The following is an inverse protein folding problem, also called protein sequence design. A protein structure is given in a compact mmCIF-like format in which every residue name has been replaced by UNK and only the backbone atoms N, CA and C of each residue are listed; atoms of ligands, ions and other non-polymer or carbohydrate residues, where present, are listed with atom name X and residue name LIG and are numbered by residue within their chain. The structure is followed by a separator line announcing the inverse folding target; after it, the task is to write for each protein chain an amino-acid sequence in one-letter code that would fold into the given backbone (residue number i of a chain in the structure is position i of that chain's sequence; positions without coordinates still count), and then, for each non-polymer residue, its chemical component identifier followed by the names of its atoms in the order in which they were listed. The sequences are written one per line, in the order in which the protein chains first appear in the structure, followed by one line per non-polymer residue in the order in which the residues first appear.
data_IF_891967606851
#
_entry.id   IF_891967606851
#
_cell.length_a   1.000
_cell.length_b   1.000
_cell.length_c   1.000
_cell.angle_alpha   90.00
_cell.angle_beta   90.00
_cell.angle_gamma   90.00
#
_symmetry.space_group_name_H-M   'P 1'
#
loop_
_entity.id
_entity.type
_entity.pdbx_description
1 polymer ?
#
# COMPACT_ATOMS: atom_id res chain seq x y z
N UNK A 1 -5.92 15.57 -65.51
CA UNK A 1 -6.86 14.93 -65.18
C UNK A 1 -6.83 13.74 -64.50
N UNK A 2 -7.45 13.74 -63.07
CA UNK A 2 -7.40 11.88 -62.37
C UNK A 2 -5.72 11.59 -61.68
N UNK A 3 -6.30 11.04 -60.81
CA UNK A 3 -6.81 10.44 -59.47
C UNK A 3 -5.87 11.14 -58.31
N UNK A 4 -5.96 11.97 -57.75
CA UNK A 4 -5.31 11.24 -56.15
C UNK A 4 -6.54 11.25 -55.18
N UNK A 5 -6.72 9.79 -55.89
CA UNK A 5 -8.22 8.97 -54.28
C UNK A 5 -7.24 7.73 -53.74
N UNK A 6 -6.33 7.55 -52.64
CA UNK A 6 -6.30 6.65 -51.70
C UNK A 6 -5.94 7.26 -51.01
N UNK A 7 -5.89 8.25 -50.25
CA UNK A 7 -5.97 8.29 -48.66
C UNK A 7 -7.19 7.28 -48.21
N UNK A 8 -6.39 6.58 -47.08
CA UNK A 8 -7.00 6.39 -46.09
C UNK A 8 -6.50 5.21 -45.24
N UNK A 9 -5.17 5.73 -44.57
CA UNK A 9 -4.57 5.15 -43.21
C UNK A 9 -5.49 3.60 -42.52
N UNK A 10 -4.07 1.99 -43.03
CA UNK A 10 -4.18 1.30 -42.22
C UNK A 10 -3.61 2.06 -40.78
N UNK A 11 -4.23 2.48 -39.97
CA UNK A 11 -3.75 2.78 -38.51
C UNK A 11 -4.11 1.80 -38.21
N UNK A 12 -3.99 0.24 -38.04
CA UNK A 12 -4.04 -0.58 -36.88
C UNK A 12 -3.28 -0.64 -35.42
N UNK A 13 -4.45 0.20 -34.53
CA UNK A 13 -4.75 0.12 -33.36
C UNK A 13 -3.68 -0.68 -32.63
N UNK A 14 -2.24 0.19 -32.18
CA UNK A 14 -1.29 -0.07 -31.35
C UNK A 14 -1.46 0.75 -30.49
N UNK A 15 -2.61 0.27 -29.39
CA UNK A 15 -2.97 0.77 -28.35
C UNK A 15 -3.01 -0.50 -27.36
N UNK A 16 -1.50 -1.07 -27.70
CA UNK A 16 -1.28 -2.16 -26.00
C UNK A 16 -0.46 -1.47 -25.27
N UNK A 17 -1.40 -1.63 -24.34
CA UNK A 17 -0.83 -1.87 -23.06
C UNK A 17 -0.18 -1.07 -22.21
N UNK A 18 -0.42 0.30 -21.90
CA UNK A 18 0.01 0.84 -20.18
C UNK A 18 -0.96 -0.35 -19.18
N UNK A 19 -0.32 -1.37 -19.07
CA UNK A 19 -0.75 -2.17 -17.84
C UNK A 19 0.19 -1.78 -16.99
N UNK A 20 0.15 -0.72 -16.19
CA UNK A 20 1.36 -0.18 -15.53
C UNK A 20 1.26 -1.40 -14.16
N UNK A 21 2.09 -2.05 -13.92
CA UNK A 21 2.09 -2.92 -12.93
C UNK A 21 1.89 -2.37 -11.47
N UNK A 22 1.07 -2.99 -10.80
CA UNK A 22 0.81 -2.95 -9.46
C UNK A 22 1.46 -3.62 -8.60
N UNK A 23 2.45 -3.00 -8.47
CA UNK A 23 3.47 -4.03 -7.44
C UNK A 23 3.07 -3.60 -6.46
N UNK A 24 1.95 -4.66 -5.98
CA UNK A 24 1.66 -4.57 -4.49
C UNK A 24 2.96 -4.18 -3.51
N UNK A 25 2.53 -3.16 -3.06
CA UNK A 25 3.31 -2.82 -1.92
C UNK A 25 3.20 -3.34 -0.80
N UNK A 26 4.45 -3.65 -0.52
CA UNK A 26 4.69 -4.54 0.92
C UNK A 26 4.60 -3.78 2.32
N UNK A 27 4.03 -3.83 2.91
CA UNK A 27 3.72 -3.32 4.65
C UNK A 27 3.70 -4.15 5.51
N UNK A 28 4.90 -4.13 6.20
CA UNK A 28 5.26 -4.60 7.71
C UNK A 28 4.37 -4.27 8.69
N UNK A 29 3.76 -4.60 9.47
CA UNK A 29 2.85 -4.62 10.36
C UNK A 29 3.08 -5.09 11.89
N UNK A 30 3.72 -4.19 12.62
CA UNK A 30 3.64 -4.87 14.11
C UNK A 30 2.43 -4.12 14.72
N UNK A 31 1.82 -5.34 15.67
CA UNK A 31 0.85 -5.21 16.50
C UNK A 31 0.65 -6.31 17.87
N UNK A 32 -0.05 -6.17 18.78
CA UNK A 32 -0.58 -6.87 19.67
C UNK A 32 -1.02 -8.46 18.96
N UNK A 33 -1.07 -9.59 19.72
CA UNK A 33 -2.01 -10.57 19.22
C UNK A 33 -2.92 -10.58 20.18
N UNK A 34 -2.86 -9.64 20.80
CA UNK A 34 -4.79 -9.13 21.94
C UNK A 34 -5.64 -8.40 21.35
N UNK A 35 -5.05 -7.72 20.37
CA UNK A 35 -5.70 -6.49 19.69
C UNK A 35 -6.92 -6.88 18.58
N UNK A 36 -7.50 -6.93 18.30
CA UNK A 36 -8.83 -7.47 17.62
C UNK A 36 -8.70 -6.60 16.69
N UNK A 37 -8.49 -5.07 16.72
CA UNK A 37 -9.47 -4.26 16.10
C UNK A 37 -7.84 -4.15 14.86
N UNK A 38 -6.85 -4.44 15.45
CA UNK A 38 -6.01 -4.83 14.40
C UNK A 38 -6.01 -5.53 13.41
N UNK A 39 -6.34 -6.80 13.79
CA UNK A 39 -7.01 -8.18 12.82
C UNK A 39 -7.62 -7.05 11.46
N UNK A 40 -8.54 -6.92 11.67
CA UNK A 40 -9.67 -6.01 10.77
C UNK A 40 -9.19 -5.14 10.16
N UNK A 41 -7.56 -3.95 10.34
CA UNK A 41 -7.47 -3.43 9.75
C UNK A 41 -6.01 -3.86 8.86
N UNK A 42 -5.38 -5.41 9.23
CA UNK A 42 -4.59 -6.07 7.98
C UNK A 42 -5.41 -6.60 7.35
N UNK A 43 -6.66 -6.92 7.30
CA UNK A 43 -7.53 -7.74 6.41
C UNK A 43 -7.90 -6.57 5.24
N UNK A 44 -8.15 -5.48 5.36
CA UNK A 44 -8.84 -4.12 4.40
C UNK A 44 -7.13 -3.86 3.51
N UNK A 45 -6.11 -3.97 4.27
CA UNK A 45 -4.76 -3.16 4.07
C UNK A 45 -4.54 -4.51 2.64
N UNK A 46 -4.75 -5.66 3.35
CA UNK A 46 -4.70 -6.95 2.14
C UNK A 46 -5.96 -6.42 0.55
N UNK A 47 -7.26 -6.75 1.28
CA UNK A 47 -8.25 -6.15 0.22
C UNK A 47 -7.62 -5.09 -0.41
N UNK A 48 -7.35 -4.49 -0.03
CA UNK A 48 -7.19 -3.40 -0.89
C UNK A 48 -5.82 -3.31 -2.10
N UNK A 49 -5.21 -4.59 -1.66
CA UNK A 49 -3.74 -5.25 -2.94
C UNK A 49 -2.55 -4.71 -2.61
N UNK A 50 -2.66 -4.35 -1.22
CA UNK A 50 -0.94 -4.11 -0.14
C UNK A 50 -0.85 -6.41 0.00
N UNK A 51 0.21 -6.16 0.09
CA UNK A 51 1.23 -7.53 0.52
C UNK A 51 1.69 -7.44 2.09
N UNK A 52 0.97 -7.35 3.02
CA UNK A 52 0.95 -7.34 3.88
C UNK A 52 1.68 -8.19 5.36
N UNK A 53 2.81 -8.30 5.94
CA UNK A 53 3.59 -8.98 6.65
C UNK A 53 3.28 -8.24 8.44
N UNK A 54 2.92 -9.43 8.99
CA UNK A 54 2.25 -9.11 10.16
C UNK A 54 3.56 -9.78 11.41
N UNK A 55 3.57 -8.66 12.32
CA UNK A 55 4.98 -9.25 13.33
C UNK A 55 3.72 -9.50 14.58
N UNK A 56 3.93 -10.35 15.98
CA UNK A 56 3.15 -10.06 16.44
C UNK A 56 3.35 -10.14 17.92
N UNK A 57 4.13 -8.76 18.68
CA UNK A 57 4.69 -8.59 19.49
C UNK A 57 3.50 -8.41 20.76
N UNK A 58 4.14 -9.22 22.16
CA UNK A 58 3.33 -8.93 23.17
C UNK A 58 3.62 -7.71 24.33
N UNK A 59 5.05 -6.98 23.60
CA UNK A 59 4.88 -5.74 24.12
C UNK A 59 5.48 -4.79 23.42
N UNK A 60 4.56 -4.12 22.44
CA UNK A 60 4.88 -2.63 21.71
C UNK A 60 5.47 -1.86 21.68
N UNK A 61 5.71 -1.73 23.26
CA UNK A 61 6.88 -0.08 23.09
C UNK A 61 8.22 -0.48 23.39
N UNK A 62 9.21 -0.97 22.75
CA UNK A 62 10.34 -1.04 22.69
C UNK A 62 10.43 -1.30 21.05
N UNK A 63 9.32 -1.41 19.90
CA UNK A 63 9.19 -1.98 18.98
C UNK A 63 8.93 -0.13 18.66
N UNK A 64 8.05 0.10 19.31
CA UNK A 64 7.75 2.23 18.95
C UNK A 64 8.91 2.86 19.15
N UNK A 65 9.20 2.86 20.53
CA UNK A 65 10.59 3.43 20.57
C UNK A 65 12.10 3.13 19.44
N UNK A 66 12.21 1.85 18.89
CA UNK A 66 12.66 1.50 17.96
C UNK A 66 12.55 2.20 16.58
N UNK A 67 11.22 2.58 16.43
CA UNK A 67 11.11 3.38 14.99
C UNK A 67 10.77 4.55 15.53
N UNK A 68 10.80 5.10 16.43
CA UNK A 68 11.13 6.52 16.82
C UNK A 68 10.18 7.43 17.26
N UNK A 69 8.64 6.93 17.86
CA UNK A 69 7.27 6.94 17.78
C UNK A 69 7.56 7.46 19.16
N UNK A 70 7.10 8.44 19.32
CA UNK A 70 7.01 9.02 20.85
C UNK A 70 5.58 8.65 21.83
N UNK A 71 6.01 7.99 23.11
CA UNK A 71 4.88 7.49 23.81
C UNK A 71 3.57 8.02 23.73
N UNK A 72 3.71 9.64 23.21
CA UNK A 72 2.39 10.42 23.08
C UNK A 72 1.57 10.18 21.98
N UNK A 73 1.89 9.74 21.24
CA UNK A 73 1.94 9.23 19.65
C UNK A 73 1.19 7.99 19.60
N UNK A 74 1.42 6.81 20.59
CA UNK A 74 1.60 5.54 20.27
C UNK A 74 -0.21 5.02 20.25
N UNK A 75 -0.47 4.37 19.34
CA UNK A 75 -1.58 3.72 19.39
C UNK A 75 -1.87 2.28 18.99
N UNK A 76 -2.59 1.03 18.71
CA UNK A 76 -2.74 -0.08 18.32
C UNK A 76 -2.05 -0.93 18.42
N UNK A 77 -1.52 -0.48 16.74
CA UNK A 77 -0.54 -1.09 15.92
C UNK A 77 0.48 0.00 15.13
N UNK A 78 1.55 -0.39 14.13
CA UNK A 78 2.75 0.37 13.59
C UNK A 78 3.03 -0.10 12.72
N UNK A 79 2.36 0.42 11.34
CA UNK A 79 2.73 -0.18 10.11
C UNK A 79 4.04 0.67 9.27
N UNK A 80 4.91 0.04 8.42
CA UNK A 80 5.63 0.48 8.21
C UNK A 80 6.07 -0.14 6.92
N UNK A 81 6.13 0.66 5.92
CA UNK A 81 5.97 0.98 4.11
C UNK A 81 6.99 1.72 3.61
N UNK A 82 7.81 0.98 2.86
CA UNK A 82 9.09 1.54 2.60
C UNK A 82 9.79 2.12 3.78
N UNK A 83 10.41 3.66 3.66
CA UNK A 83 10.90 4.19 4.63
C UNK A 83 9.87 5.12 5.70
N UNK A 84 8.89 5.01 5.99
CA UNK A 84 8.00 5.43 6.17
C UNK A 84 7.33 4.57 7.50
N UNK A 85 7.27 5.20 8.54
CA UNK A 85 6.44 4.50 9.75
C UNK A 85 5.00 5.61 9.64
N UNK A 86 3.97 4.15 9.99
CA UNK A 86 2.63 4.91 9.82
C UNK A 86 1.97 4.41 11.53
N UNK A 87 1.13 5.29 12.34
CA UNK A 87 1.17 4.89 13.70
C UNK A 87 -0.09 5.12 13.80
N UNK A 88 -1.24 4.01 14.13
CA UNK A 88 -2.56 3.86 14.68
C UNK A 88 -3.40 3.28 13.04
N UNK A 89 -4.75 3.43 12.92
CA UNK A 89 -5.50 3.59 11.86
C UNK A 89 -5.41 4.96 11.30
N UNK A 90 -5.28 4.56 9.75
CA UNK A 90 -5.30 5.84 8.96
C UNK A 90 -5.63 5.76 7.55
N UNK A 91 -6.16 6.51 6.79
CA UNK A 91 -6.79 6.22 5.23
C UNK A 91 -6.11 5.22 4.46
N UNK A 92 -7.00 4.61 3.38
CA UNK A 92 -5.71 3.69 2.49
C UNK A 92 -5.30 4.66 1.30
N UNK A 93 -5.73 5.99 1.39
CA UNK A 93 -5.41 7.06 -0.04
C UNK A 93 -3.91 7.20 0.50
N UNK A 94 -3.78 7.35 1.68
CA UNK A 94 -2.38 8.24 2.21
C UNK A 94 -1.14 6.48 1.56
N UNK A 95 -1.68 5.17 2.05
CA UNK A 95 -0.42 4.47 2.10
C UNK A 95 -0.24 4.13 -0.03
N UNK A 96 -1.26 4.83 -0.73
CA UNK A 96 -0.76 4.40 -1.81
C UNK A 96 0.23 5.87 -2.25
N UNK A 97 0.71 6.27 -2.05
CA UNK A 97 1.77 7.11 -2.32
C UNK A 97 3.04 7.03 -2.24
N UNK A 98 3.47 6.56 -0.85
CA UNK A 98 4.50 5.38 -0.77
C UNK A 98 4.94 4.56 -1.10
#
# INVERSE_FOLDING_TARGET
MSNQKRFIKLATLSLAMLAGSAFATNVLTYKSPYCGCCKDWVTHMEDAGFTVTVEDHKNMNPIKQKLGIKPELASCHTAVIGDYVFEGIFPLTISRRF
#
